data_IF_304218911992
#
_entry.id   IF_304218911992
#
_cell.length_a   1.000
_cell.length_b   1.000
_cell.length_c   1.000
_cell.angle_alpha   90.00
_cell.angle_beta   90.00
_cell.angle_gamma   90.00
#
_symmetry.space_group_name_H-M   'P 1'
#
loop_
_entity.id
_entity.type
_entity.pdbx_description
1 polymer ?
#
# COMPACT_ATOMS: atom_id res chain seq x y z
N UNK A 1 19.33 -4.56 -5.42
CA UNK A 1 18.22 -5.07 -4.33
C UNK A 1 18.03 -6.03 -5.24
N UNK A 2 18.64 -7.35 -4.50
CA UNK A 2 17.93 -8.96 -4.91
C UNK A 2 16.62 -9.32 -5.07
N UNK A 3 16.22 -10.68 -4.97
CA UNK A 3 14.84 -10.43 -5.05
C UNK A 3 14.93 -11.41 -3.41
N UNK A 4 15.83 -11.77 -2.64
CA UNK A 4 16.21 -12.08 -1.34
C UNK A 4 16.02 -10.71 -0.62
N UNK A 5 16.48 -9.27 -0.94
CA UNK A 5 16.54 -8.25 -0.06
C UNK A 5 14.79 -7.43 -0.69
N UNK A 6 14.13 -7.85 -1.83
CA UNK A 6 12.72 -7.36 -1.57
C UNK A 6 12.10 -8.04 -0.93
N UNK A 7 12.42 -9.33 -0.84
CA UNK A 7 11.47 -10.17 0.16
C UNK A 7 11.79 -10.26 1.79
N UNK A 8 12.66 -9.92 1.74
CA UNK A 8 13.22 -9.38 3.64
C UNK A 8 12.71 -8.14 4.32
N UNK A 9 12.71 -7.25 3.32
CA UNK A 9 11.96 -5.91 3.36
C UNK A 9 10.41 -6.14 3.15
N UNK A 10 9.90 -6.49 2.36
CA UNK A 10 8.14 -6.92 2.54
C UNK A 10 8.11 -8.04 4.28
N UNK A 11 8.62 -8.59 4.05
CA UNK A 11 8.64 -9.38 5.96
C UNK A 11 8.62 -8.54 6.85
N UNK A 12 9.88 -7.79 7.12
CA UNK A 12 10.42 -7.03 7.75
C UNK A 12 9.23 -5.73 8.45
N UNK A 13 8.46 -4.86 7.24
CA UNK A 13 7.40 -3.89 6.92
C UNK A 13 5.84 -4.46 7.83
N UNK A 14 6.06 -3.40 8.45
CA UNK A 14 4.29 -3.42 9.30
C UNK A 14 3.30 -2.68 8.49
N UNK A 15 4.23 -1.47 7.29
CA UNK A 15 3.37 -0.95 6.46
C UNK A 15 4.20 -0.81 4.65
N UNK A 16 3.06 -1.16 4.20
CA UNK A 16 3.12 -0.80 2.73
C UNK A 16 2.48 -0.09 2.00
N UNK A 17 3.03 0.37 1.33
CA UNK A 17 2.44 1.40 0.29
C UNK A 17 2.93 1.67 -0.72
N UNK A 18 1.98 1.39 -2.11
CA UNK A 18 2.47 1.15 -3.20
C UNK A 18 1.24 1.53 -4.27
N UNK A 19 1.74 2.21 -5.47
CA UNK A 19 1.47 2.23 -6.49
C UNK A 19 0.33 0.88 -7.42
N UNK A 20 -1.01 0.67 -7.42
CA UNK A 20 -1.28 -0.04 -7.80
C UNK A 20 -0.76 -0.25 -9.45
N UNK A 21 -0.30 -1.51 -9.25
CA UNK A 21 0.54 -2.18 -10.89
C UNK A 21 1.49 -3.23 -10.52
N UNK A 22 2.43 -3.52 -11.19
CA UNK A 22 3.40 -4.63 -10.89
C UNK A 22 4.47 -4.64 -9.48
N UNK A 23 4.65 -3.58 -8.74
CA UNK A 23 5.04 -3.32 -7.68
C UNK A 23 4.59 -4.00 -6.29
N UNK A 24 3.17 -3.99 -6.84
CA UNK A 24 2.35 -4.19 -5.69
C UNK A 24 2.14 -5.93 -5.25
N UNK A 25 2.73 -6.48 -6.40
CA UNK A 25 2.89 -7.98 -6.36
C UNK A 25 3.87 -8.47 -5.51
N UNK A 26 4.74 -7.71 -5.15
CA UNK A 26 5.77 -7.92 -3.46
C UNK A 26 4.66 -8.25 -2.16
N UNK A 27 3.33 -7.60 -2.37
CA UNK A 27 2.39 -7.73 -0.80
C UNK A 27 2.24 -9.51 -1.07
N UNK A 28 2.71 -10.08 -1.70
CA UNK A 28 2.77 -11.62 -1.37
C UNK A 28 3.50 -11.90 -0.54
N UNK A 29 4.52 -11.20 0.08
CA UNK A 29 5.34 -11.73 0.72
C UNK A 29 5.79 -10.80 2.45
N UNK A 30 4.72 -10.18 2.35
CA UNK A 30 3.73 -9.25 4.09
C UNK A 30 3.49 -10.20 5.16
N UNK A 31 3.71 -9.92 6.02
CA UNK A 31 3.15 -11.06 7.16
C UNK A 31 1.71 -10.49 7.05
N UNK A 32 0.42 -11.56 7.91
CA UNK A 32 -0.71 -11.13 8.19
C UNK A 32 -0.34 -9.48 9.41
N UNK A 33 -1.64 -9.35 9.59
CA UNK A 33 -1.48 -7.68 9.95
C UNK A 33 -1.06 -6.91 9.50
N UNK A 34 0.41 -6.95 8.31
CA UNK A 34 0.59 -5.63 7.86
C UNK A 34 -0.34 -4.69 7.06
N UNK A 35 -0.25 -3.40 7.33
CA UNK A 35 -1.11 -2.73 6.77
C UNK A 35 -0.49 -1.85 5.27
N UNK A 36 -1.59 -2.66 4.61
CA UNK A 36 -1.24 -2.38 2.84
C UNK A 36 -2.24 -0.76 2.73
N UNK A 37 -1.63 0.18 1.85
CA UNK A 37 -2.16 1.06 0.93
C UNK A 37 -1.66 1.12 -0.29
N UNK A 38 -2.83 0.63 -1.25
CA UNK A 38 -2.69 0.69 -2.62
C UNK A 38 -3.40 2.45 -3.29
N UNK A 39 -2.57 2.61 -3.83
CA UNK A 39 -2.68 4.08 -4.99
C UNK A 39 -3.17 3.41 -5.94
N UNK A 40 -4.15 3.92 -6.20
CA UNK A 40 -5.09 3.74 -7.38
C UNK A 40 -5.41 4.57 -8.59
N UNK A 41 -4.70 4.92 -9.97
CA UNK A 41 -5.54 5.33 -10.69
C UNK A 41 -7.48 5.82 -10.41
N UNK A 42 -7.84 6.77 -10.48
CA UNK A 42 -9.19 7.04 -10.15
C UNK A 42 -10.12 5.94 -10.78
N UNK A 43 -10.44 6.02 -11.74
CA UNK A 43 -11.18 5.09 -12.72
C UNK A 43 -10.59 3.58 -12.84
N UNK A 44 -9.74 3.16 -12.19
CA UNK A 44 -9.03 1.43 -12.97
C UNK A 44 -9.83 0.64 -11.61
N UNK A 45 -10.67 -0.28 -12.03
CA UNK A 45 -11.23 -1.22 -11.09
C UNK A 45 -10.93 -2.71 -10.84
N UNK A 46 -9.48 -2.63 -10.10
CA UNK A 46 -9.08 -4.10 -10.38
C UNK A 46 -8.51 -4.67 -8.20
N UNK A 47 -9.05 -5.71 -8.21
CA UNK A 47 -9.43 -6.25 -6.86
C UNK A 47 -8.24 -7.39 -6.69
N UNK A 48 -7.08 -7.26 -7.47
CA UNK A 48 -6.45 -8.55 -7.52
C UNK A 48 -5.55 -8.56 -5.50
N UNK A 49 -5.24 -7.59 -5.85
CA UNK A 49 -4.31 -7.09 -4.48
C UNK A 49 -5.12 -6.80 -3.34
N UNK A 50 -6.49 -6.52 -3.52
CA UNK A 50 -7.38 -6.30 -2.28
C UNK A 50 -7.60 -7.85 -1.83
N UNK A 51 -8.18 -8.83 -2.96
CA UNK A 51 -8.17 -10.20 -2.79
C UNK A 51 -6.95 -10.97 -1.96
N UNK A 52 -6.01 -10.55 -2.68
CA UNK A 52 -4.60 -11.22 -1.88
C UNK A 52 -4.33 -10.67 -0.67
N UNK A 53 -4.14 -9.90 -0.09
CA UNK A 53 -4.50 -9.29 1.28
C UNK A 53 -5.72 -9.77 2.19
N UNK A 54 -6.92 -9.56 1.56
CA UNK A 54 -7.32 -10.80 2.56
C UNK A 54 -6.88 -12.03 2.72
N UNK A 55 -6.28 -13.17 1.78
CA UNK A 55 -5.87 -14.00 2.08
C UNK A 55 -4.76 -14.29 2.86
N UNK A 56 -3.87 -13.49 3.25
CA UNK A 56 -2.51 -13.03 3.73
C UNK A 56 -3.26 -12.84 5.00
N UNK A 57 -4.36 -12.15 5.67
CA UNK A 57 -4.91 -11.41 6.70
C UNK A 57 -4.01 -10.09 6.96
N UNK A 58 -3.90 -9.15 5.91
CA UNK A 58 -3.34 -7.80 5.89
C UNK A 58 -4.60 -6.65 5.97
N UNK A 59 -4.35 -5.95 6.58
CA UNK A 59 -5.24 -4.49 6.51
C UNK A 59 -4.88 -3.88 5.18
N UNK A 60 -5.79 -3.85 4.43
CA UNK A 60 -6.04 -3.40 3.12
C UNK A 60 -6.65 -1.57 3.19
N UNK A 61 -5.99 -1.46 2.33
CA UNK A 61 -6.96 0.03 1.98
C UNK A 61 -6.52 1.02 0.92
N UNK A 62 -7.56 1.30 -0.12
CA UNK A 62 -7.56 2.30 -1.33
C UNK A 62 -7.51 3.75 -1.26
N UNK A 63 -6.52 3.94 -2.00
CA UNK A 63 -6.61 5.44 -2.00
C UNK A 63 -7.11 5.57 -3.59
N UNK A 64 -8.03 6.91 -3.70
CA UNK A 64 -8.05 6.51 -5.17
C UNK A 64 -8.08 8.49 -5.71
N UNK A 65 -7.96 8.82 -4.61
CA UNK A 65 -8.38 10.54 -4.54
C UNK A 65 -7.01 11.39 -6.03
N UNK A 66 -8.06 12.07 -6.12
CA UNK A 66 -7.52 13.29 -6.85
C UNK A 66 -7.10 13.22 -8.27
N UNK A 67 -6.30 13.56 -9.08
CA UNK A 67 -5.84 14.20 -10.31
C UNK A 67 -4.93 12.67 -10.88
N UNK A 68 -4.78 12.49 -11.60
CA UNK A 68 -3.96 10.94 -12.19
C UNK A 68 -3.04 12.14 -13.43
N UNK A 69 -1.94 12.23 -12.94
CA UNK A 69 -1.08 12.79 -14.29
C UNK A 69 -0.36 11.94 -15.51
N UNK A 70 -1.20 11.93 -16.66
CA UNK A 70 -0.68 11.09 -17.54
C UNK A 70 0.35 11.42 -17.76
N UNK A 71 1.42 10.34 -17.67
CA UNK A 71 3.29 10.33 -18.22
C UNK A 71 2.75 9.91 -19.77
N UNK A 72 3.80 11.09 -20.50
CA UNK A 72 4.03 10.42 -21.79
C UNK A 72 4.47 9.46 -22.21
N UNK A 73 3.66 8.18 -22.34
CA UNK A 73 4.34 6.82 -22.32
C UNK A 73 3.38 6.67 -23.35
N UNK A 74 3.71 5.24 -24.32
CA UNK A 74 2.72 4.81 -25.18
C UNK A 74 1.57 3.63 -24.22
N UNK A 75 2.00 3.26 -22.99
CA UNK A 75 1.18 2.28 -22.03
C UNK A 75 -0.20 3.47 -21.28
N UNK A 76 -1.14 3.26 -22.27
CA UNK A 76 -2.04 4.04 -21.27
C UNK A 76 -2.48 3.80 -19.76
N UNK A 77 -1.97 2.84 -19.38
CA UNK A 77 -2.06 2.22 -17.62
C UNK A 77 -0.56 3.17 -17.11
N UNK A 78 0.15 3.61 -17.82
CA UNK A 78 1.21 4.67 -16.84
C UNK A 78 0.59 5.77 -16.57
N UNK A 79 0.31 5.92 -15.26
CA UNK A 79 -0.64 7.07 -14.38
C UNK A 79 0.53 7.55 -13.44
N UNK A 80 0.80 8.73 -13.14
CA UNK A 80 1.12 9.06 -11.97
C UNK A 80 0.11 9.92 -11.11
N UNK A 81 0.54 9.61 -9.92
CA UNK A 81 -0.31 10.16 -8.96
C UNK A 81 0.06 11.48 -8.41
N UNK A 82 -0.83 12.59 -8.76
CA UNK A 82 -0.03 14.09 -7.58
C UNK A 82 -0.53 14.22 -6.72
N UNK A 83 -0.28 13.65 -5.41
CA UNK A 83 -0.94 13.82 -3.99
C UNK A 83 -0.33 15.37 -3.09
N UNK A 84 -1.39 16.11 -2.36
CA UNK A 84 -0.51 17.16 -1.67
C UNK A 84 -0.45 16.96 -0.33
N UNK A 85 0.35 17.45 0.72
CA UNK A 85 0.46 17.26 2.18
C UNK A 85 -0.59 16.94 2.91
N UNK A 86 -1.64 18.32 2.92
CA UNK A 86 -2.43 17.93 3.50
C UNK A 86 -3.81 16.77 3.34
N UNK A 87 -4.01 15.96 2.41
CA UNK A 87 -4.77 15.22 2.03
C UNK A 87 -3.85 13.62 2.22
N UNK A 88 -3.11 13.86 1.49
CA UNK A 88 -1.78 12.73 2.45
C UNK A 88 -2.25 12.34 3.45
N UNK A 89 -1.84 13.77 4.28
CA UNK A 89 -2.09 13.83 5.93
C UNK A 89 -3.38 13.63 6.36
N UNK A 90 -4.68 13.74 6.11
CA UNK A 90 -6.26 13.37 5.99
C UNK A 90 -6.11 11.49 5.72
N UNK A 91 -5.88 11.55 5.13
CA UNK A 91 -6.06 9.76 4.20
C UNK A 91 -5.11 8.89 5.30
N UNK A 92 -3.97 9.66 5.31
CA UNK A 92 -2.92 8.09 5.87
C UNK A 92 -2.69 8.77 7.44
N UNK A 93 -3.05 9.56 8.14
CA UNK A 93 -2.91 10.07 9.71
C UNK A 93 -3.47 9.02 10.55
N UNK A 94 -4.66 8.58 9.97
CA UNK A 94 -5.16 8.09 10.52
C UNK A 94 -5.21 6.29 11.08
N UNK A 95 -4.69 5.77 9.79
CA UNK A 95 -4.20 4.76 9.43
C UNK A 95 -2.72 4.34 9.98
N UNK A 96 -1.50 5.23 10.06
CA UNK A 96 -0.67 5.12 10.82
C UNK A 96 -0.64 5.02 12.26
N UNK A 97 -1.68 5.81 12.71
CA UNK A 97 -1.66 5.90 14.01
C UNK A 97 -2.20 4.94 14.80
N UNK A 98 -3.17 4.06 13.84
CA UNK A 98 -3.97 2.63 13.77
C UNK A 98 -2.77 1.72 13.95
N UNK A 99 -2.36 1.66 13.11
CA UNK A 99 -1.18 0.83 13.27
C UNK A 99 0.09 0.78 13.89
N UNK A 100 0.39 1.65 14.49
CA UNK A 100 1.66 2.09 15.67
C UNK A 100 0.89 1.58 17.09
N UNK A 101 -0.71 2.33 17.08
CA UNK A 101 -1.25 2.17 18.47
C UNK A 101 -0.87 0.40 18.80
N UNK A 102 -1.03 -0.33 17.31
CA UNK A 102 -1.42 -1.75 17.20
C UNK A 102 -0.15 -2.26 18.03
N UNK A 103 1.10 -1.62 16.71
CA UNK A 103 2.39 -2.78 17.62
C UNK A 103 2.57 -2.10 18.70
N UNK A 104 2.59 -0.83 19.26
CA UNK A 104 3.32 -0.64 20.54
C UNK A 104 2.12 -1.56 22.02
N UNK A 105 1.24 -1.72 21.38
CA UNK A 105 0.44 -2.91 22.47
C UNK A 105 0.92 -4.29 22.36
N UNK A 106 1.45 -4.60 21.10
CA UNK A 106 1.95 -5.90 20.79
C UNK A 106 3.30 -6.20 21.87
N UNK A 107 4.30 -4.84 21.55
CA UNK A 107 5.67 -4.63 22.33
C UNK A 107 5.15 -4.98 23.68
N UNK A 108 4.34 -4.40 24.71
CA UNK A 108 3.90 -4.08 25.44
C UNK A 108 3.13 -5.52 26.53
N UNK A 109 2.89 -6.05 25.12
CA UNK A 109 2.48 -7.73 25.65
C UNK A 109 3.06 -8.57 25.91
N UNK A 110 4.37 -8.52 25.17
CA UNK A 110 5.40 -9.49 25.25
C UNK A 110 6.53 -9.27 26.34
#
# INVERSE_FOLDING_TARGET
MTMGDQMQTMVESDVVVGTHGAGMVNVMWTRPETLVVEIFPRFRRRWGYRNLCQYLGCSWHEFRGREDVAVRTTDPNDMDKRLRYEEWKRFFDSLFRDAITRLEKTVEAM
#
